data_IF_499796444019
#
_entry.id   IF_499796444019
#
_cell.length_a   1.000
_cell.length_b   1.000
_cell.length_c   1.000
_cell.angle_alpha   90.00
_cell.angle_beta   90.00
_cell.angle_gamma   90.00
#
_symmetry.space_group_name_H-M   'P 1'
#
loop_
_entity.id
_entity.type
_entity.pdbx_description
1 polymer ?
#
# COMPACT_ATOMS: atom_id res chain seq x y z
N UNK A 1 -0.94 -7.50 -2.59
CA UNK A 1 0.71 -7.42 -2.97
C UNK A 1 0.74 -8.60 -4.44
N UNK A 2 0.51 -8.07 -5.42
CA UNK A 2 0.05 -9.08 -7.09
C UNK A 2 1.69 -9.36 -7.59
N UNK A 3 2.95 -9.22 -6.72
CA UNK A 3 4.32 -9.60 -7.74
C UNK A 3 5.08 -10.51 -6.40
N UNK A 4 6.34 -10.78 -7.65
CA UNK A 4 7.35 -12.20 -7.04
C UNK A 4 8.11 -11.17 -6.12
N UNK A 5 8.44 -10.90 -4.57
CA UNK A 5 8.97 -10.51 -3.41
C UNK A 5 10.59 -11.86 -3.30
N UNK A 6 11.93 -10.72 -3.21
CA UNK A 6 12.69 -11.30 -2.97
C UNK A 6 13.67 -10.46 -2.21
N UNK A 7 13.98 -11.68 -0.92
CA UNK A 7 14.64 -10.77 0.08
C UNK A 7 16.70 -11.26 -0.11
N UNK A 8 17.56 -10.92 -0.11
CA UNK A 8 18.58 -11.80 0.20
C UNK A 8 19.17 -10.77 0.74
N UNK A 9 20.11 -11.66 1.99
CA UNK A 9 20.33 -11.40 3.34
C UNK A 9 22.47 -11.56 3.56
N UNK A 10 22.80 -11.03 4.32
CA UNK A 10 24.22 -11.50 4.86
C UNK A 10 23.78 -11.57 5.89
N UNK A 11 24.26 -12.67 7.03
CA UNK A 11 24.19 -12.96 8.45
C UNK A 11 25.12 -13.53 9.10
N UNK A 12 26.00 -13.63 10.03
CA UNK A 12 26.93 -14.44 10.76
C UNK A 12 26.52 -15.65 10.97
N UNK A 13 24.98 -16.02 10.90
CA UNK A 13 24.48 -17.69 10.73
C UNK A 13 23.42 -17.75 10.11
N UNK A 14 23.38 -18.71 9.54
CA UNK A 14 21.86 -19.31 9.00
C UNK A 14 20.44 -18.77 10.21
N UNK A 15 20.85 -19.47 11.40
CA UNK A 15 19.67 -18.88 11.69
C UNK A 15 19.14 -17.40 12.08
N UNK A 16 20.20 -16.42 12.58
CA UNK A 16 19.79 -15.30 12.14
C UNK A 16 19.09 -14.63 11.09
N UNK A 17 19.96 -15.21 9.99
CA UNK A 17 19.19 -15.26 8.53
C UNK A 17 17.84 -15.11 8.22
N UNK A 18 17.57 -16.31 9.06
CA UNK A 18 16.30 -17.07 8.44
C UNK A 18 15.20 -16.02 9.58
N UNK A 19 15.78 -15.72 10.47
CA UNK A 19 14.60 -15.09 10.84
C UNK A 19 14.44 -13.87 10.64
N UNK A 20 15.78 -13.15 10.48
CA UNK A 20 14.86 -11.57 9.71
C UNK A 20 14.81 -11.37 8.61
N UNK A 21 14.76 -12.98 7.67
CA UNK A 21 13.76 -12.95 6.66
C UNK A 21 12.50 -13.33 7.23
N UNK A 22 12.02 -14.17 7.95
CA UNK A 22 10.76 -14.45 8.29
C UNK A 22 10.14 -12.89 8.95
N UNK A 23 10.88 -12.45 9.48
CA UNK A 23 10.38 -10.92 10.25
C UNK A 23 10.26 -9.88 8.93
N UNK A 24 10.97 -9.75 7.82
CA UNK A 24 10.64 -8.77 7.23
C UNK A 24 10.04 -9.65 5.75
N UNK A 25 9.46 -10.93 5.55
CA UNK A 25 8.12 -11.43 4.85
C UNK A 25 6.75 -10.64 5.68
N UNK A 26 6.93 -11.06 7.29
CA UNK A 26 5.69 -10.74 8.39
C UNK A 26 5.30 -9.05 7.43
N UNK A 27 6.03 -8.24 7.95
CA UNK A 27 6.05 -6.90 7.83
C UNK A 27 5.47 -6.44 6.40
N UNK A 28 6.10 -7.58 5.39
CA UNK A 28 5.99 -6.95 3.84
C UNK A 28 4.21 -7.22 4.15
N UNK A 29 3.64 -8.61 4.92
CA UNK A 29 2.38 -9.14 4.51
C UNK A 29 1.69 -8.18 5.46
N UNK A 30 1.97 -7.86 6.50
CA UNK A 30 0.99 -6.68 7.75
C UNK A 30 0.88 -5.36 6.73
N UNK A 31 2.21 -4.57 6.13
CA UNK A 31 1.90 -3.20 4.98
C UNK A 31 0.69 -3.82 3.93
N UNK A 32 0.76 -5.25 3.25
CA UNK A 32 -0.02 -5.76 2.31
C UNK A 32 -1.39 -5.39 2.54
N UNK A 33 -2.31 -6.08 3.95
CA UNK A 33 -3.07 -6.07 4.15
C UNK A 33 -4.00 -4.47 4.85
N UNK A 34 -2.89 -3.73 5.07
CA UNK A 34 -2.93 -2.34 5.40
C UNK A 34 -3.39 -0.75 4.06
N UNK A 35 -2.46 -1.58 3.26
CA UNK A 35 -2.63 -0.51 1.87
C UNK A 35 -2.73 -1.30 0.38
N UNK A 36 -3.71 -2.57 0.90
CA UNK A 36 -4.12 -2.98 -0.49
C UNK A 36 -5.37 -2.47 -0.85
N UNK A 37 -5.65 -2.63 -2.49
CA UNK A 37 -7.06 -1.72 -2.78
C UNK A 37 -7.89 -3.04 -3.47
N UNK A 38 -7.74 -4.52 -2.93
CA UNK A 38 -8.08 -5.26 -3.54
C UNK A 38 -9.22 -6.04 -2.24
N UNK A 39 -8.68 -5.54 -0.81
CA UNK A 39 -9.63 -6.04 0.30
C UNK A 39 -10.35 -4.53 0.68
N UNK A 40 -11.71 -4.78 0.24
CA UNK A 40 -12.99 -3.87 0.84
C UNK A 40 -12.50 -3.19 1.91
N UNK A 41 -11.95 -4.50 3.33
CA UNK A 41 -11.98 -4.34 4.42
C UNK A 41 -10.05 -4.10 4.85
N UNK A 42 -9.69 -4.13 4.17
CA UNK A 42 -8.66 -2.89 4.58
C UNK A 42 -7.98 -1.41 5.05
N UNK A 43 -7.46 -1.29 5.82
CA UNK A 43 -7.78 0.49 6.34
C UNK A 43 -7.77 1.46 5.16
N UNK A 44 -7.35 0.99 4.05
CA UNK A 44 -7.28 1.89 3.03
C UNK A 44 -8.14 2.24 2.77
N UNK A 45 -8.82 1.17 2.20
CA UNK A 45 -10.15 1.03 2.05
C UNK A 45 -11.27 1.68 2.13
N UNK A 46 -11.31 1.18 3.70
CA UNK A 46 -12.13 2.05 5.10
C UNK A 46 -11.70 3.30 4.84
N UNK A 47 -10.74 3.88 4.82
CA UNK A 47 -10.28 5.52 4.68
C UNK A 47 -10.95 5.97 3.87
N UNK A 48 -10.53 5.67 1.94
CA UNK A 48 -11.57 5.62 1.31
C UNK A 48 -13.26 5.50 1.11
N UNK A 49 -13.51 4.99 2.27
CA UNK A 49 -15.16 5.02 2.45
C UNK A 49 -15.57 6.09 2.97
N UNK A 50 -15.18 6.86 4.16
CA UNK A 50 -15.61 7.29 5.05
C UNK A 50 -14.63 8.74 5.11
N UNK A 51 -13.55 8.82 4.87
CA UNK A 51 -13.20 10.05 4.63
C UNK A 51 -13.95 11.43 3.71
N UNK A 52 -14.54 11.27 3.31
CA UNK A 52 -15.81 12.17 2.57
C UNK A 52 -16.64 13.03 3.53
N UNK A 53 -16.79 11.94 4.62
CA UNK A 53 -18.00 12.07 5.41
C UNK A 53 -17.64 13.05 6.88
N UNK A 54 -15.94 12.31 7.15
CA UNK A 54 -15.39 12.82 8.66
C UNK A 54 -14.20 12.04 8.74
N UNK A 55 -13.41 12.75 9.77
CA UNK A 55 -11.86 11.94 10.12
C UNK A 55 -12.48 10.63 10.44
N UNK A 56 -11.21 10.17 9.59
CA UNK A 56 -10.99 8.75 10.06
C UNK A 56 -9.47 8.36 10.93
N UNK A 57 -9.28 7.93 12.12
CA UNK A 57 -8.16 7.70 12.25
C UNK A 57 -7.74 6.62 11.58
N UNK A 58 -6.18 6.63 11.27
CA UNK A 58 -5.38 5.61 10.49
C UNK A 58 -4.22 5.46 11.00
N UNK A 59 -3.31 4.12 11.02
CA UNK A 59 -2.07 3.82 11.37
C UNK A 59 -1.17 4.83 11.01
N UNK A 60 -0.05 4.68 11.64
CA UNK A 60 0.96 5.41 11.74
C UNK A 60 1.62 5.14 9.73
N UNK A 61 1.28 3.87 9.51
CA UNK A 61 2.04 3.07 8.54
C UNK A 61 1.16 4.29 6.84
N UNK A 62 0.04 3.46 7.11
CA UNK A 62 -1.24 4.42 6.21
C UNK A 62 -0.61 6.26 6.02
N UNK A 63 -0.59 6.63 7.39
CA UNK A 63 -0.19 7.72 7.77
C UNK A 63 0.92 8.49 7.08
N UNK A 64 2.28 7.35 7.02
CA UNK A 64 3.43 7.93 6.30
C UNK A 64 3.44 7.75 4.70
N UNK A 65 2.60 7.11 4.60
CA UNK A 65 2.48 6.48 2.63
C UNK A 65 1.47 7.31 2.40
N UNK A 66 0.40 8.04 2.88
CA UNK A 66 -0.18 8.88 2.21
C UNK A 66 0.46 10.46 2.61
N UNK A 67 1.13 11.23 3.74
CA UNK A 67 1.76 12.45 3.48
C UNK A 67 3.37 12.02 2.52
N UNK A 68 3.72 11.23 2.45
CA UNK A 68 4.70 10.90 1.41
C UNK A 68 4.34 10.93 -0.36
N UNK A 69 3.03 10.41 -0.01
CA UNK A 69 2.25 10.27 -1.76
C UNK A 69 2.16 11.81 -1.99
N UNK A 70 0.92 12.42 -1.46
CA UNK A 70 1.07 14.54 -0.99
C UNK A 70 2.77 15.12 -1.48
N UNK A 71 3.44 14.42 -0.97
CA UNK A 71 5.15 15.00 -0.96
C UNK A 71 5.05 15.12 -2.00
N UNK A 72 4.83 14.05 -2.91
CA UNK A 72 5.44 13.48 -4.34
C UNK A 72 4.90 14.01 -5.26
N UNK A 73 3.32 14.12 -5.16
CA UNK A 73 2.29 14.64 -6.23
C UNK A 73 2.07 16.21 -6.44
N UNK A 74 2.94 17.30 -4.91
CA UNK A 74 3.47 18.13 -5.23
C UNK A 74 4.34 18.73 -6.00
N UNK A 75 5.91 17.79 -5.62
CA UNK A 75 7.04 18.12 -6.99
C UNK A 75 6.44 17.68 -8.23
N UNK A 76 5.83 16.59 -8.17
CA UNK A 76 5.55 16.52 -9.92
C UNK A 76 4.73 17.17 -10.61
N UNK A 77 3.62 18.08 -10.03
CA UNK A 77 2.96 19.05 -10.14
C UNK A 77 1.66 18.14 -10.70
N UNK A 78 1.42 17.14 -9.87
CA UNK A 78 -0.05 16.49 -10.24
C UNK A 78 0.81 15.21 -11.08
N UNK A 79 1.75 14.82 -11.78
CA UNK A 79 1.70 13.80 -12.81
C UNK A 79 1.77 12.14 -11.88
N UNK A 80 2.25 12.49 -10.69
CA UNK A 80 1.81 11.53 -9.72
C UNK A 80 0.40 11.97 -8.96
N UNK A 81 -0.48 11.21 -8.63
CA UNK A 81 -1.92 11.66 -7.90
C UNK A 81 -2.23 10.39 -7.44
N UNK A 82 -2.06 9.98 -6.05
CA UNK A 82 -2.48 8.77 -5.09
C UNK A 82 -4.30 8.88 -5.22
N UNK A 83 -4.98 9.95 -5.58
CA UNK A 83 -6.08 9.89 -5.54
C UNK A 83 -7.06 9.68 -7.01
N UNK A 84 -6.31 8.87 -7.80
CA UNK A 84 -6.74 9.12 -8.96
C UNK A 84 -7.28 7.08 -9.09
N UNK A 85 -7.49 6.78 -7.92
CA UNK A 85 -7.86 5.64 -7.68
C UNK A 85 -9.47 5.29 -8.27
N UNK A 86 -10.38 6.82 -8.48
CA UNK A 86 -12.15 6.41 -9.58
C UNK A 86 -11.36 6.13 -11.03
N UNK A 87 -10.58 6.82 -11.82
CA UNK A 87 -10.31 6.66 -12.90
C UNK A 87 -10.07 5.23 -13.19
N UNK A 88 -8.88 4.79 -12.19
CA UNK A 88 -8.00 3.41 -12.39
C UNK A 88 -9.13 2.67 -12.60
N UNK A 89 -10.48 2.31 -11.50
CA UNK A 89 -11.36 1.16 -11.28
C UNK A 89 -12.08 1.55 -12.87
N UNK A 90 -12.58 3.10 -13.17
CA UNK A 90 -13.09 3.20 -14.41
C UNK A 90 -12.28 2.21 -16.08
N UNK A 91 -11.11 2.61 -15.98
CA UNK A 91 -10.27 1.85 -16.69
C UNK A 91 -9.87 0.04 -16.77
N UNK A 92 -10.22 -0.25 -15.10
CA UNK A 92 -10.22 -1.97 -15.00
C UNK A 92 -11.93 -2.57 -15.92
N UNK A 93 -12.95 -1.47 -15.51
CA UNK A 93 -13.77 -2.05 -15.92
C UNK A 93 -14.01 -1.87 -17.50
N UNK A 94 -13.69 -1.13 -17.71
CA UNK A 94 -13.92 -1.04 -19.55
C UNK A 94 -12.79 -2.42 -19.95
N UNK A 95 -11.90 -2.67 -19.64
CA UNK A 95 -11.27 -3.63 -20.00
C UNK A 95 -11.62 -4.57 -19.87
N UNK A 96 -12.36 -5.25 -18.83
CA UNK A 96 -13.57 -6.16 -18.67
C UNK A 96 -14.55 -6.44 -19.17
N UNK A 97 -14.71 -5.37 -20.15
CA UNK A 97 -16.25 -5.55 -20.55
C UNK A 97 -16.06 -5.61 -22.18
N UNK A 98 -15.06 -5.38 -22.64
CA UNK A 98 -14.49 -5.47 -24.08
C UNK A 98 -14.02 -6.83 -24.44
#
# INVERSE_FOLDING_TARGET
MGTRVQIILYADSEELARQAATAAFERIQNLDEILTDYNPESELMRLCREASRRPVPVSGDLLSVLDRSLGVSRITDGAFDVTVGPLVALWREARRTK
#
